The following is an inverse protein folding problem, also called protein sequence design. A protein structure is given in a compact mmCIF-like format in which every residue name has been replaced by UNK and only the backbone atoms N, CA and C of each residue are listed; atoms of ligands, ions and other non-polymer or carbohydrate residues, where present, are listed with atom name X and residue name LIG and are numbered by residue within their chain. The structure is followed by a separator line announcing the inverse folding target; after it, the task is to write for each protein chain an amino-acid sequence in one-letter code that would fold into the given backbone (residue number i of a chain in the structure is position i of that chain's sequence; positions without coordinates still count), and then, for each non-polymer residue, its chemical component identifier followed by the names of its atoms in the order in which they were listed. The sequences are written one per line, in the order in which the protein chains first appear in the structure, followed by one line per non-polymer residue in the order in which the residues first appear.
data_IF_388110104575
#
_entry.id   IF_388110104575
#
_cell.length_a   1.000
_cell.length_b   1.000
_cell.length_c   1.000
_cell.angle_alpha   90.00
_cell.angle_beta   90.00
_cell.angle_gamma   90.00
#
_symmetry.space_group_name_H-M   'P 1'
#
loop_
_entity.id
_entity.type
_entity.pdbx_description
1 polymer ?
#
# COMPACT_ATOMS: atom_id res chain seq x y z
N UNK A 1 32.38 -4.44 -1.14
CA UNK A 1 32.22 -4.76 -2.51
C UNK A 1 32.48 -5.51 -3.28
N UNK A 2 31.27 -6.84 -3.55
CA UNK A 2 31.43 -7.87 -3.86
C UNK A 2 30.43 -8.23 -5.59
N UNK A 3 31.45 -8.04 -6.26
CA UNK A 3 31.11 -7.81 -8.26
C UNK A 3 30.54 -8.90 -8.61
N UNK A 4 29.82 -8.23 -9.91
CA UNK A 4 28.91 -9.35 -10.49
C UNK A 4 29.36 -9.93 -11.46
N UNK A 5 29.96 -11.35 -10.89
CA UNK A 5 30.99 -12.74 -11.88
C UNK A 5 30.24 -13.69 -11.49
N UNK A 6 29.40 -14.21 -10.30
CA UNK A 6 28.92 -15.69 -10.33
C UNK A 6 27.92 -16.06 -10.59
N UNK A 7 27.04 -15.36 -10.85
CA UNK A 7 26.04 -15.61 -11.76
C UNK A 7 25.74 -16.14 -13.32
N UNK A 8 26.60 -15.82 -13.84
CA UNK A 8 26.59 -15.51 -15.36
C UNK A 8 26.72 -17.11 -16.06
N UNK A 9 27.65 -18.33 -15.40
CA UNK A 9 27.91 -19.40 -15.96
C UNK A 9 27.69 -20.50 -16.42
N UNK A 10 26.07 -20.91 -15.85
CA UNK A 10 25.39 -22.15 -15.93
C UNK A 10 24.27 -21.86 -17.27
N UNK A 11 24.64 -21.46 -18.20
CA UNK A 11 23.39 -22.14 -19.02
C UNK A 11 24.46 -21.48 -20.33
N UNK A 12 25.74 -22.26 -21.07
CA UNK A 12 26.30 -22.11 -22.39
C UNK A 12 26.69 -23.28 -22.45
N UNK A 13 26.05 -24.57 -23.11
CA UNK A 13 26.85 -26.08 -23.52
C UNK A 13 25.08 -26.93 -23.51
N UNK A 14 25.05 -27.02 -25.33
CA UNK A 14 24.26 -27.57 -25.61
C UNK A 14 24.07 -27.04 -26.83
N UNK A 15 24.27 -28.06 -28.10
CA UNK A 15 24.03 -28.02 -29.30
C UNK A 15 24.67 -27.15 -30.65
N UNK A 16 25.89 -27.76 -31.00
CA UNK A 16 26.52 -27.44 -32.12
C UNK A 16 25.41 -28.09 -33.19
N UNK A 17 25.80 -27.02 -34.25
CA UNK A 17 26.48 -27.94 -35.92
C UNK A 17 25.00 -28.05 -36.58
N UNK A 18 24.64 -27.52 -37.55
CA UNK A 18 24.72 -27.83 -39.00
C UNK A 18 23.73 -27.12 -39.90
N UNK A 19 23.93 -26.57 -41.55
CA UNK A 19 25.32 -26.86 -41.98
C UNK A 19 24.66 -25.92 -43.21
N UNK A 20 25.63 -26.19 -44.26
CA UNK A 20 25.94 -24.75 -45.38
C UNK A 20 24.85 -24.18 -46.27
N UNK A 21 25.24 -23.59 -47.24
CA UNK A 21 24.67 -23.15 -48.78
C UNK A 21 23.44 -23.23 -49.17
N UNK A 22 23.12 -22.57 -50.23
CA UNK A 22 23.69 -21.21 -50.86
C UNK A 22 22.83 -20.70 -51.42
N UNK A 23 23.11 -19.34 -52.07
CA UNK A 23 22.51 -18.37 -52.48
C UNK A 23 22.37 -18.69 -53.79
N UNK A 24 21.65 -18.25 -54.54
CA UNK A 24 21.38 -17.65 -56.09
C UNK A 24 20.43 -17.26 -56.91
N UNK A 25 19.87 -16.15 -57.68
CA UNK A 25 20.16 -15.19 -58.21
C UNK A 25 18.84 -14.24 -58.50
N UNK A 26 18.87 -13.34 -58.73
CA UNK A 26 18.19 -12.06 -59.73
C UNK A 26 17.80 -12.51 -60.86
N UNK A 27 16.53 -12.19 -61.75
CA UNK A 27 16.62 -11.81 -62.99
C UNK A 27 15.43 -11.20 -63.11
N UNK A 28 15.40 -9.64 -63.84
CA UNK A 28 13.75 -9.07 -64.01
C UNK A 28 14.03 -9.38 -65.49
N UNK A 29 12.64 -9.10 -65.64
CA UNK A 29 11.46 -8.38 -66.94
C UNK A 29 10.13 -8.01 -66.95
N UNK A 30 9.41 -6.67 -66.95
CA UNK A 30 8.69 -6.49 -67.79
C UNK A 30 6.99 -6.31 -67.05
N UNK A 31 6.86 -5.50 -67.37
CA UNK A 31 4.92 -4.96 -67.34
C UNK A 31 4.20 -5.65 -68.36
N UNK A 32 3.02 -6.09 -68.04
CA UNK A 32 1.97 -6.15 -68.78
C UNK A 32 0.46 -5.10 -67.82
N UNK A 33 0.32 -3.87 -68.25
CA UNK A 33 -1.05 -3.54 -68.06
C UNK A 33 -2.41 -4.50 -69.15
N UNK A 34 -3.12 -4.22 -67.66
CA UNK A 34 -4.66 -5.24 -67.90
C UNK A 34 -4.98 -4.20 -66.50
N UNK A 35 -6.00 -3.23 -67.65
CA UNK A 35 -6.90 -2.74 -66.24
C UNK A 35 -8.54 -3.62 -66.33
N UNK A 36 -8.43 -4.24 -65.23
CA UNK A 36 -10.14 -5.26 -64.95
C UNK A 36 -10.40 -4.53 -63.83
N UNK A 37 -11.69 -4.25 -63.88
CA UNK A 37 -12.72 -3.25 -62.66
C UNK A 37 -13.09 -4.12 -61.90
N UNK A 38 -12.46 -4.31 -61.20
CA UNK A 38 -13.44 -5.11 -59.99
C UNK A 38 -13.31 -4.42 -59.12
N UNK A 39 -14.60 -4.69 -58.33
CA UNK A 39 -15.54 -4.00 -57.47
C UNK A 39 -14.67 -4.45 -55.95
N UNK A 40 -13.90 -3.49 -55.47
CA UNK A 40 -13.02 -4.01 -54.00
C UNK A 40 -14.62 -4.06 -52.80
N UNK A 41 -14.62 -5.44 -52.71
CA UNK A 41 -15.53 -5.23 -51.35
C UNK A 41 -14.00 -5.05 -50.36
N UNK A 42 -14.98 -4.06 -49.46
CA UNK A 42 -13.85 -3.20 -48.55
C UNK A 42 -14.37 -4.20 -47.29
N UNK A 43 -13.12 -5.51 -47.12
CA UNK A 43 -13.12 -5.77 -45.90
C UNK A 43 -12.90 -4.73 -44.54
N UNK A 44 -13.28 -5.23 -43.84
CA UNK A 44 -13.16 -4.39 -42.44
C UNK A 44 -12.08 -4.29 -41.82
N UNK A 45 -11.25 -3.06 -41.99
CA UNK A 45 -9.97 -3.15 -41.53
C UNK A 45 -9.79 -3.33 -39.88
N UNK A 46 -9.01 -4.56 -40.05
CA UNK A 46 -8.59 -4.94 -38.42
C UNK A 46 -8.03 -3.58 -37.91
N UNK A 47 -8.71 -3.34 -37.02
CA UNK A 47 -8.01 -2.49 -36.23
C UNK A 47 -6.91 -2.54 -35.50
N UNK A 48 -5.92 -1.55 -36.12
CA UNK A 48 -4.29 -1.88 -35.52
C UNK A 48 -4.63 -1.52 -34.11
N UNK A 49 -4.09 -2.15 -32.94
CA UNK A 49 -4.51 -2.09 -31.63
C UNK A 49 -3.01 -0.85 -31.62
N UNK A 50 -3.06 -0.05 -30.92
CA UNK A 50 -2.37 1.15 -30.76
C UNK A 50 -1.29 0.37 -30.03
N UNK A 51 0.09 1.28 -30.95
CA UNK A 51 1.23 0.68 -30.55
C UNK A 51 1.88 0.67 -29.34
N UNK A 52 1.52 1.57 -28.64
CA UNK A 52 1.44 1.56 -26.92
C UNK A 52 1.13 0.56 -26.37
N UNK A 53 -0.38 0.26 -26.34
CA UNK A 53 -0.68 -0.69 -25.78
C UNK A 53 -0.24 -2.01 -26.17
N UNK A 54 -0.08 -2.45 -27.53
CA UNK A 54 1.36 -3.60 -27.46
C UNK A 54 2.60 -3.31 -26.56
N UNK A 55 3.54 -2.80 -27.08
CA UNK A 55 4.56 -1.86 -26.12
C UNK A 55 4.10 -2.28 -24.70
N UNK A 56 3.28 -1.89 -24.37
CA UNK A 56 2.79 -2.12 -22.71
C UNK A 56 2.80 -3.44 -22.54
N UNK A 57 2.00 -4.10 -23.13
CA UNK A 57 1.87 -5.92 -23.26
C UNK A 57 3.47 -6.31 -23.10
N UNK A 58 3.77 -6.17 -23.80
CA UNK A 58 5.75 -6.88 -24.33
C UNK A 58 6.19 -6.20 -23.50
N UNK A 59 6.51 -5.14 -22.85
CA UNK A 59 7.12 -4.44 -21.98
C UNK A 59 6.83 -5.24 -20.39
N UNK A 60 5.73 -5.44 -19.95
CA UNK A 60 5.02 -6.19 -18.48
C UNK A 60 5.50 -7.70 -18.69
N UNK A 61 5.58 -8.21 -19.86
CA UNK A 61 5.34 -9.51 -20.14
C UNK A 61 7.29 -10.09 -20.14
N UNK A 62 8.26 -8.47 -20.84
CA UNK A 62 9.81 -8.65 -20.53
C UNK A 62 10.10 -8.56 -19.24
N UNK A 63 9.37 -7.87 -18.35
CA UNK A 63 9.74 -7.37 -17.05
C UNK A 63 10.55 -8.44 -16.16
N UNK A 64 11.82 -8.44 -15.77
CA UNK A 64 12.27 -9.70 -14.84
C UNK A 64 11.53 -9.27 -13.30
N UNK A 65 11.51 -8.69 -12.69
CA UNK A 65 10.58 -8.15 -11.59
C UNK A 65 8.62 -8.80 -11.64
N UNK A 66 8.25 -8.71 -12.36
CA UNK A 66 7.06 -9.04 -12.88
C UNK A 66 6.42 -10.16 -13.17
N UNK A 67 7.51 -10.72 -13.90
CA UNK A 67 7.64 -12.15 -14.03
C UNK A 67 7.97 -13.00 -12.65
N UNK A 68 9.37 -12.57 -11.80
CA UNK A 68 9.94 -13.24 -10.55
C UNK A 68 8.21 -12.92 -9.58
N UNK A 69 8.01 -11.64 -9.67
CA UNK A 69 6.86 -11.75 -8.52
C UNK A 69 5.51 -12.79 -8.66
N UNK A 70 4.93 -13.05 -9.76
CA UNK A 70 4.04 -13.95 -10.19
C UNK A 70 4.47 -15.19 -9.69
N UNK A 71 6.25 -15.84 -10.06
CA UNK A 71 7.01 -17.37 -9.37
C UNK A 71 7.27 -17.11 -7.80
N UNK A 72 6.99 -16.28 -7.21
CA UNK A 72 7.13 -16.07 -5.70
C UNK A 72 5.95 -15.80 -5.28
N UNK A 73 4.68 -15.68 -6.15
CA UNK A 73 3.71 -15.90 -4.99
C UNK A 73 3.50 -14.22 -4.52
N UNK A 74 3.75 -13.05 -5.45
CA UNK A 74 3.87 -11.37 -4.92
C UNK A 74 2.63 -11.17 -5.69
N UNK A 75 1.87 -9.91 -5.10
CA UNK A 75 0.63 -9.76 -5.61
C UNK A 75 1.31 -8.43 -6.57
N UNK A 76 2.54 -7.50 -6.98
CA UNK A 76 2.97 -7.01 -7.73
C UNK A 76 4.37 -7.09 -7.58
N UNK A 77 4.68 -6.79 -9.04
CA UNK A 77 6.68 -6.04 -8.55
C UNK A 77 7.09 -5.40 -7.77
N UNK A 78 5.82 -4.53 -7.42
CA UNK A 78 6.02 -3.48 -6.18
C UNK A 78 6.51 -3.88 -4.86
N UNK A 79 6.29 -5.15 -4.44
CA UNK A 79 7.07 -5.56 -3.18
C UNK A 79 8.47 -5.45 -3.20
N UNK A 80 9.46 -6.32 -4.45
CA UNK A 80 10.72 -6.40 -4.57
C UNK A 80 11.07 -4.54 -3.87
N UNK A 81 10.59 -3.40 -3.97
CA UNK A 81 10.93 -2.38 -4.12
C UNK A 81 11.13 -2.43 -2.27
N UNK A 82 10.12 -2.42 -1.54
CA UNK A 82 9.77 -2.22 -0.52
C UNK A 82 10.65 -3.91 0.38
N UNK A 83 10.75 -5.04 -0.28
CA UNK A 83 12.08 -5.93 -0.22
C UNK A 83 13.46 -5.60 0.30
N UNK A 84 13.97 -4.68 -1.01
CA UNK A 84 15.25 -4.23 -0.81
C UNK A 84 15.25 -3.14 -0.01
N UNK A 85 14.25 -1.79 0.16
CA UNK A 85 14.11 -1.04 1.33
C UNK A 85 14.02 -1.62 2.67
N UNK A 86 13.61 -2.45 2.79
CA UNK A 86 13.52 -3.39 3.76
C UNK A 86 14.97 -4.07 4.40
N UNK A 87 15.65 -4.48 3.35
CA UNK A 87 16.98 -5.17 3.75
C UNK A 87 18.42 -4.15 4.09
N UNK A 88 17.97 -2.77 3.82
CA UNK A 88 19.01 -1.59 3.59
C UNK A 88 18.58 -1.17 5.01
N UNK A 89 17.81 -0.61 5.48
CA UNK A 89 16.92 0.31 6.67
C UNK A 89 16.24 -0.76 7.68
N UNK A 90 16.28 -1.99 7.65
CA UNK A 90 15.71 -2.52 8.50
C UNK A 90 14.29 -2.05 9.19
N UNK A 91 13.46 -2.16 8.28
CA UNK A 91 12.04 -1.10 8.52
C UNK A 91 11.07 -1.81 9.63
N UNK A 92 11.18 -2.96 9.55
CA UNK A 92 10.25 -4.02 10.10
C UNK A 92 10.86 -5.05 11.51
N UNK A 93 9.81 -5.13 12.72
CA UNK A 93 10.07 -6.45 13.51
C UNK A 93 8.97 -7.19 13.40
N UNK A 94 8.93 -8.57 14.30
CA UNK A 94 8.13 -8.84 14.65
C UNK A 94 6.74 -8.18 15.68
N UNK A 95 5.72 -8.32 15.24
CA UNK A 95 4.69 -8.02 16.38
C UNK A 95 3.88 -6.35 16.22
N UNK A 96 5.19 -5.78 15.35
CA UNK A 96 4.55 -4.21 15.00
C UNK A 96 3.02 -3.83 14.21
N UNK A 97 2.88 -2.80 14.35
CA UNK A 97 1.42 -2.32 13.85
C UNK A 97 2.16 -1.26 12.42
N UNK A 98 1.39 -1.87 11.38
CA UNK A 98 1.85 -1.53 10.11
C UNK A 98 0.83 -1.03 9.63
N UNK A 99 0.55 0.45 8.67
CA UNK A 99 -0.45 1.38 8.04
C UNK A 99 0.31 1.16 6.78
N UNK A 100 -0.65 0.90 5.95
CA UNK A 100 -0.16 1.05 4.72
C UNK A 100 -1.00 1.97 3.72
N UNK A 101 -0.88 3.02 3.06
CA UNK A 101 -1.13 4.09 2.74
C UNK A 101 -1.23 3.92 0.97
N UNK A 102 -2.35 3.92 0.27
CA UNK A 102 -2.15 3.55 -1.11
C UNK A 102 -2.14 1.88 -1.37
N UNK A 103 -2.90 1.06 -0.52
CA UNK A 103 -1.94 -0.49 -0.74
C UNK A 103 -2.50 -1.52 -2.14
N UNK A 104 -3.43 -0.89 -2.26
CA UNK A 104 -4.13 -1.31 -3.72
C UNK A 104 -2.72 -1.58 -4.76
N UNK A 105 -2.24 -2.74 -5.30
CA UNK A 105 -3.15 -4.05 -5.10
C UNK A 105 -2.38 -5.37 -3.57
N UNK A 106 -1.83 -4.95 -2.68
CA UNK A 106 -1.82 -5.65 -1.44
C UNK A 106 -0.02 -5.86 -1.59
N UNK A 107 0.31 -5.65 -2.15
CA UNK A 107 2.21 -6.09 -2.46
C UNK A 107 2.56 -5.60 -1.43
N UNK A 108 2.74 -4.82 -0.94
CA UNK A 108 3.34 -3.96 0.42
C UNK A 108 2.94 -4.71 1.56
N UNK A 109 1.88 -4.39 1.84
CA UNK A 109 1.01 -5.24 2.82
C UNK A 109 1.56 -6.93 3.21
N UNK A 110 1.47 -7.25 1.67
CA UNK A 110 1.89 -8.84 1.77
C UNK A 110 3.27 -8.71 2.54
N UNK A 111 4.40 -8.08 2.03
CA UNK A 111 5.50 -7.88 2.79
C UNK A 111 5.05 -7.99 4.26
N UNK A 112 4.74 -6.44 4.38
CA UNK A 112 4.61 -6.21 6.01
C UNK A 112 4.58 -7.52 6.90
N UNK A 113 3.43 -8.18 6.73
CA UNK A 113 2.77 -9.20 7.29
C UNK A 113 4.04 -10.10 7.46
N UNK A 114 4.70 -10.54 6.57
CA UNK A 114 5.02 -11.36 6.67
C UNK A 114 6.55 -10.98 7.33
N UNK A 115 7.13 -9.88 7.67
CA UNK A 115 7.99 -8.96 8.01
C UNK A 115 7.58 -8.89 9.34
N UNK A 116 6.49 -8.85 10.11
CA UNK A 116 6.36 -8.45 11.54
C UNK A 116 5.35 -9.60 11.89
N UNK A 117 5.44 -10.64 11.16
CA UNK A 117 5.43 -12.18 12.25
C UNK A 117 6.32 -12.32 13.55
N UNK A 118 6.09 -13.07 14.64
CA UNK A 118 4.82 -13.67 14.73
C UNK A 118 3.94 -12.10 15.59
N UNK A 119 2.65 -11.88 15.82
CA UNK A 119 1.54 -11.18 16.61
C UNK A 119 1.63 -9.80 15.83
N UNK A 120 2.22 -9.74 14.31
CA UNK A 120 2.18 -8.47 13.42
C UNK A 120 0.85 -8.14 13.39
N UNK A 121 0.60 -6.58 12.80
CA UNK A 121 -0.40 -6.23 12.56
C UNK A 121 -0.39 -5.28 11.86
N UNK A 122 -1.39 -5.30 10.56
CA UNK A 122 -1.16 -4.93 8.91
C UNK A 122 -2.30 -4.21 8.34
N UNK A 123 -2.67 -3.18 7.98
CA UNK A 123 -3.51 -2.53 7.90
C UNK A 123 -3.34 -1.83 6.28
N UNK A 124 -4.29 -2.00 5.38
CA UNK A 124 -4.33 -1.35 4.02
C UNK A 124 -5.15 -0.18 4.19
N UNK A 125 -4.91 1.13 3.34
CA UNK A 125 -6.11 1.85 2.82
C UNK A 125 -6.10 2.25 1.49
N UNK A 126 -6.69 2.37 0.84
CA UNK A 126 -7.04 2.31 -0.68
C UNK A 126 -8.37 2.85 -1.16
N UNK A 127 -8.23 3.68 -2.02
CA UNK A 127 -9.74 3.95 -2.82
C UNK A 127 -10.14 3.00 -3.66
N UNK A 128 -8.96 2.38 -4.50
CA UNK A 128 -9.34 1.04 -5.05
C UNK A 128 -9.85 0.08 -4.53
N UNK A 129 -11.12 -0.85 -4.43
CA UNK A 129 -11.59 -1.90 -3.73
C UNK A 129 -10.18 -3.03 -4.41
N UNK A 130 -9.60 -3.41 -3.41
CA UNK A 130 -8.75 -5.20 -3.99
C UNK A 130 -8.78 -6.16 -2.27
N UNK A 131 -8.68 -7.11 -2.94
CA UNK A 131 -8.55 -8.45 -2.38
C UNK A 131 -7.27 -9.03 -1.03
N UNK A 132 -7.80 -8.56 0.12
CA UNK A 132 -6.67 -7.96 1.09
C UNK A 132 -5.60 -9.41 0.83
N UNK A 133 -3.99 -9.49 0.79
CA UNK A 133 -3.55 -11.02 1.10
C UNK A 133 -4.02 -11.35 2.82
N UNK A 134 -3.61 -12.86 3.17
CA UNK A 134 -4.34 -13.21 4.38
C UNK A 134 -3.44 -12.38 5.39
N UNK A 135 -4.19 -11.97 6.51
CA UNK A 135 -4.06 -11.58 7.56
C UNK A 135 -3.47 -9.90 7.77
N UNK A 136 -4.39 -9.15 6.66
CA UNK A 136 -4.05 -8.01 6.20
C UNK A 136 -5.98 -7.70 6.46
N UNK A 137 -5.65 -6.45 7.44
CA UNK A 137 -7.15 -6.15 7.56
C UNK A 137 -7.42 -4.70 6.62
N UNK A 138 -8.44 -4.17 5.99
CA UNK A 138 -8.50 -3.37 5.10
C UNK A 138 -9.07 -2.51 5.47
N UNK A 139 -9.48 -0.86 5.12
CA UNK A 139 -10.45 0.03 5.31
C UNK A 139 -10.39 0.63 3.44
N UNK A 140 -11.36 0.63 2.86
CA UNK A 140 -11.76 1.25 1.38
C UNK A 140 -12.18 2.47 1.81
N UNK A 141 -11.34 3.63 1.07
CA UNK A 141 -11.71 4.73 1.37
C UNK A 141 -11.16 6.54 0.77
N UNK A 142 -10.88 7.20 0.42
CA UNK A 142 -10.12 8.34 0.23
C UNK A 142 -9.64 8.68 1.17
N UNK A 143 -8.07 8.65 1.62
CA UNK A 143 -7.26 8.51 2.89
C UNK A 143 -7.23 10.35 2.82
N UNK A 144 -7.78 10.43 2.30
CA UNK A 144 -7.30 12.84 2.17
C UNK A 144 -8.99 12.84 3.19
N UNK A 145 -9.62 12.04 3.05
CA UNK A 145 -10.96 12.46 4.17
C UNK A 145 -10.75 12.31 5.55
N UNK A 146 -11.06 13.43 6.36
CA UNK A 146 -11.13 12.74 7.60
C UNK A 146 -12.21 11.93 8.16
N UNK A 147 -12.29 11.53 7.51
CA UNK A 147 -13.54 10.48 8.05
C UNK A 147 -13.16 9.32 8.06
N UNK A 148 -12.14 9.27 7.16
CA UNK A 148 -11.36 7.77 6.59
C UNK A 148 -9.91 7.75 7.25
N UNK A 149 -9.46 8.83 7.92
CA UNK A 149 -8.50 8.95 9.06
C UNK A 149 -9.30 8.88 10.37
N UNK A 150 -10.21 9.19 10.56
CA UNK A 150 -10.48 8.92 11.69
C UNK A 150 -10.92 7.32 12.34
N UNK A 151 -11.57 6.97 11.23
CA UNK A 151 -11.43 5.06 11.29
C UNK A 151 -10.68 4.62 11.50
N UNK A 152 -9.17 5.14 10.79
CA UNK A 152 -8.14 4.50 10.68
C UNK A 152 -7.48 4.36 12.35
N UNK A 153 -7.75 5.50 12.87
CA UNK A 153 -6.94 6.12 13.77
C UNK A 153 -7.72 5.37 15.20
N UNK A 154 -9.61 4.91 15.15
CA UNK A 154 -9.82 3.87 15.97
C UNK A 154 -9.82 2.53 15.52
N UNK A 155 -9.23 2.52 14.74
CA UNK A 155 -8.94 0.96 14.25
C UNK A 155 -7.64 0.79 14.67
N UNK A 156 -6.46 1.60 14.86
CA UNK A 156 -5.19 1.50 15.16
C UNK A 156 -5.05 1.08 16.64
N UNK A 157 -6.19 2.20 17.30
CA UNK A 157 -6.11 2.19 18.81
C UNK A 157 -6.82 1.44 19.80
N UNK A 158 -7.54 0.13 18.82
CA UNK A 158 -8.02 -0.74 19.74
C UNK A 158 -6.78 -2.01 19.15
N UNK A 159 -6.47 -2.47 20.47
CA UNK A 159 -5.57 -3.25 20.00
C UNK A 159 -6.04 -4.43 20.23
N UNK A 160 -7.00 -5.26 19.61
CA UNK A 160 -8.12 -6.56 20.11
C UNK A 160 -8.28 -6.99 18.42
N UNK A 161 -8.28 -5.83 17.78
CA UNK A 161 -8.40 -5.74 16.12
C UNK A 161 -7.23 -6.28 15.19
N UNK A 162 -7.19 -7.10 14.10
CA UNK A 162 -6.21 -6.91 13.46
C UNK A 162 -4.99 -8.04 13.79
N UNK A 163 -5.04 -7.70 15.41
CA UNK A 163 -3.46 -9.27 15.66
C UNK A 163 -4.21 -10.23 15.64
N UNK A 164 -3.51 -11.71 14.84
CA UNK A 164 -3.94 -12.99 15.27
C UNK A 164 -4.51 -13.48 16.89
N UNK A 165 -5.88 -13.72 16.76
CA UNK A 165 -6.09 -14.28 18.40
C UNK A 165 -4.89 -15.69 18.27
N UNK A 166 -4.50 -15.69 18.91
CA UNK A 166 -4.02 -16.67 19.93
C UNK A 166 -5.24 -17.84 20.48
N UNK A 167 -4.99 -18.76 19.53
CA UNK A 167 -5.96 -20.20 19.78
C UNK A 167 -5.40 -20.50 21.12
N UNK A 168 -5.81 -19.38 22.47
CA UNK A 168 -6.04 -20.20 23.84
C UNK A 168 -7.03 -21.56 23.68
N UNK A 169 -6.43 -22.49 23.78
CA UNK A 169 -6.74 -23.55 23.47
C UNK A 169 -7.15 -24.02 24.75
N UNK A 170 -8.77 -23.44 25.27
CA UNK A 170 -8.77 -23.60 26.75
C UNK A 170 -9.53 -25.19 26.87
N UNK A 171 -8.57 -26.12 27.82
CA UNK A 171 -8.74 -27.12 27.97
C UNK A 171 -9.74 -26.79 29.25
N UNK A 172 -11.01 -26.58 28.77
CA UNK A 172 -12.32 -26.73 29.80
C UNK A 172 -13.22 -27.63 29.33
N UNK A 173 -13.50 -28.94 29.69
CA UNK A 173 -14.51 -29.61 29.06
C UNK A 173 -15.54 -29.46 29.89
N UNK A 174 -16.48 -28.44 29.47
CA UNK A 174 -17.93 -29.28 29.80
C UNK A 174 -18.47 -27.94 28.65
N UNK A 175 -19.34 -28.74 27.94
CA UNK A 175 -20.57 -28.11 27.06
C UNK A 175 -21.85 -28.67 28.08
N UNK A 176 -22.71 -26.97 28.43
CA UNK A 176 -24.06 -26.93 28.93
C UNK A 176 -24.74 -27.95 28.66
N UNK A 177 -25.78 -28.82 28.96
CA UNK A 177 -27.05 -29.72 29.06
C UNK A 177 -27.90 -29.40 27.87
N UNK A 178 -28.86 -29.50 27.28
CA UNK A 178 -29.87 -29.09 26.81
C UNK A 178 -30.54 -28.78 27.75
N UNK A 179 -30.74 -29.31 29.22
CA UNK A 179 -31.50 -29.24 30.15
C UNK A 179 -31.68 -27.85 30.68
N UNK A 180 -30.12 -27.25 30.98
CA UNK A 180 -29.85 -25.84 31.19
C UNK A 180 -29.78 -24.70 30.50
N UNK A 181 -30.32 -24.76 29.19
CA UNK A 181 -30.40 -23.98 27.66
C UNK A 181 -32.10 -23.94 28.49
N UNK A 182 -33.03 -24.96 28.39
CA UNK A 182 -34.42 -24.90 28.60
C UNK A 182 -34.61 -24.26 30.25
N UNK A 183 -33.74 -24.39 30.54
CA UNK A 183 -34.43 -23.47 32.31
C UNK A 183 -34.20 -22.14 32.44
N UNK A 184 -32.96 -21.67 31.60
CA UNK A 184 -32.83 -20.34 31.29
C UNK A 184 -34.06 -19.42 30.24
N UNK A 185 -34.38 -20.09 29.15
CA UNK A 185 -35.84 -19.73 28.03
C UNK A 185 -36.49 -19.78 29.46
N UNK A 186 -36.84 -20.47 29.75
CA UNK A 186 -38.26 -20.20 31.14
C UNK A 186 -38.84 -18.90 31.90
N UNK A 187 -37.15 -18.30 31.79
CA UNK A 187 -37.11 -17.40 32.98
C UNK A 187 -37.07 -15.90 31.85
N UNK A 188 -36.97 -15.91 30.89
CA UNK A 188 -37.08 -14.63 30.19
C UNK A 188 -38.76 -14.42 29.70
N UNK A 189 -39.51 -15.50 29.60
CA UNK A 189 -40.75 -15.47 29.39
C UNK A 189 -41.76 -14.26 30.21
N UNK A 190 -41.31 -14.49 31.50
CA UNK A 190 -41.77 -13.89 32.47
C UNK A 190 -41.70 -12.50 32.77
N UNK A 191 -40.28 -12.04 32.54
CA UNK A 191 -40.49 -10.60 32.85
C UNK A 191 -40.46 -9.53 32.00
N UNK A 192 -41.37 -9.97 30.55
CA UNK A 192 -41.47 -8.89 29.52
C UNK A 192 -43.21 -8.74 29.94
N UNK A 193 -44.01 -9.63 30.94
CA UNK A 193 -45.22 -9.42 31.48
C UNK A 193 -44.92 -8.17 32.15
N UNK A 194 -44.14 -7.89 33.27
CA UNK A 194 -44.49 -6.66 34.32
C UNK A 194 -43.69 -5.75 33.51
N UNK A 195 -43.22 -5.09 32.97
CA UNK A 195 -43.17 -4.44 32.60
C UNK A 195 -44.05 -3.10 31.46
N UNK A 196 -45.24 -3.70 31.77
CA UNK A 196 -46.44 -2.28 31.14
C UNK A 196 -46.69 -2.60 32.51
N UNK A 197 -46.87 -1.21 33.54
CA UNK A 197 -47.34 -1.17 34.69
C UNK A 197 -46.65 -0.49 35.38
N UNK A 198 -46.15 0.75 35.42
CA UNK A 198 -45.90 1.37 36.63
C UNK A 198 -44.91 2.16 36.14
N UNK A 199 -44.98 4.13 36.49
CA UNK A 199 -44.47 4.90 36.33
C UNK A 199 -43.94 5.63 37.66
N UNK A 200 -42.38 5.61 38.06
CA UNK A 200 -41.99 6.38 38.87
C UNK A 200 -40.63 7.32 38.72
N UNK A 201 -40.61 8.53 38.93
CA UNK A 201 -40.04 9.78 38.29
C UNK A 201 -37.94 9.09 38.39
N UNK A 202 -37.28 9.15 38.07
CA UNK A 202 -35.72 9.52 37.96
C UNK A 202 -35.31 11.35 38.16
N UNK A 203 -34.93 10.89 39.59
CA UNK A 203 -34.20 12.15 39.97
C UNK A 203 -32.76 12.45 39.79
N UNK A 204 -32.74 13.53 39.38
CA UNK A 204 -30.92 14.49 39.61
C UNK A 204 -30.43 14.83 40.71
N UNK A 205 -29.51 14.85 40.99
CA UNK A 205 -28.06 15.70 41.12
C UNK A 205 -26.76 15.78 40.66
N UNK A 206 -25.99 16.29 40.43
CA UNK A 206 -24.56 16.36 40.67
C UNK A 206 -23.37 17.07 39.59
N UNK A 207 -23.50 17.88 39.44
CA UNK A 207 -22.33 18.83 38.64
C UNK A 207 -21.20 18.76 39.80
N UNK A 208 -19.89 19.56 39.06
CA UNK A 208 -18.84 18.36 38.70
C UNK A 208 -17.84 18.49 39.49
N UNK A 209 -16.97 18.04 39.53
CA UNK A 209 -15.32 18.11 40.00
C UNK A 209 -14.26 18.21 39.48
N UNK A 210 -14.03 19.79 39.33
CA UNK A 210 -12.86 20.17 39.03
C UNK A 210 -11.83 19.54 39.54
N UNK A 211 -10.25 19.63 38.65
CA UNK A 211 -9.46 19.40 39.43
C UNK A 211 -8.61 18.05 38.51
N UNK A 212 -8.28 18.13 37.10
CA UNK A 212 -7.28 17.38 36.47
C UNK A 212 -6.30 18.16 36.74
N UNK A 213 -5.36 18.51 37.62
CA UNK A 213 -3.83 18.43 38.10
C UNK A 213 -3.14 17.93 36.93
N UNK A 214 -2.57 19.05 36.07
CA UNK A 214 -1.53 18.79 34.92
C UNK A 214 -0.55 18.08 35.22
N UNK A 215 -0.34 16.61 34.87
CA UNK A 215 0.85 16.12 35.38
C UNK A 215 2.07 16.42 34.64
N UNK A 216 2.86 16.89 35.14
CA UNK A 216 4.46 17.93 34.11
C UNK A 216 4.35 16.65 33.49
N UNK A 217 4.51 17.04 31.87
CA UNK A 217 5.29 16.31 31.16
C UNK A 217 6.74 15.62 31.14
N UNK A 218 7.01 16.41 31.97
CA UNK A 218 8.83 16.10 32.09
C UNK A 218 9.04 14.73 32.75
N UNK A 219 7.96 14.10 33.33
CA UNK A 219 7.94 12.74 34.40
C UNK A 219 7.53 11.09 33.64
N UNK A 220 6.26 11.83 32.34
CA UNK A 220 5.90 10.27 32.34
C UNK A 220 6.67 9.65 31.09
N UNK A 221 6.93 8.48 31.37
CA UNK A 221 7.71 7.53 29.87
C UNK A 221 7.14 7.87 28.49
N UNK A 222 8.06 7.26 27.92
CA UNK A 222 7.80 7.53 26.59
C UNK A 222 6.43 6.77 25.87
N UNK A 223 6.49 5.39 25.95
CA UNK A 223 5.51 4.74 26.28
C UNK A 223 3.80 4.93 26.53
N UNK A 224 3.83 6.04 27.90
CA UNK A 224 2.83 6.69 28.22
C UNK A 224 2.45 7.91 27.75
N UNK A 225 3.22 8.35 27.03
CA UNK A 225 3.30 9.82 26.40
C UNK A 225 2.49 9.30 24.87
N UNK A 226 3.58 8.02 24.31
CA UNK A 226 2.64 7.71 23.13
C UNK A 226 1.05 7.22 23.23
N UNK A 227 0.83 6.53 24.22
CA UNK A 227 -0.55 6.17 24.57
C UNK A 227 -1.54 7.40 25.06
N UNK A 228 -1.18 8.26 25.54
CA UNK A 228 -1.98 9.75 25.98
C UNK A 228 -2.24 10.14 24.92
N UNK A 229 -1.35 10.27 23.64
CA UNK A 229 -1.60 11.33 22.44
C UNK A 229 -2.29 9.79 21.47
N UNK A 230 -2.02 8.88 21.74
CA UNK A 230 -2.70 8.01 21.16
C UNK A 230 -1.95 7.73 19.83
N UNK A 231 -0.66 7.77 19.39
CA UNK A 231 0.38 7.00 19.23
C UNK A 231 0.65 5.45 19.17
N UNK A 232 0.34 4.88 18.04
CA UNK A 232 0.10 3.23 18.24
C UNK A 232 1.19 2.18 17.27
N UNK A 233 1.02 3.13 16.25
CA UNK A 233 1.46 2.67 15.13
C UNK A 233 3.47 2.56 14.68
N UNK A 234 4.00 1.48 14.47
CA UNK A 234 5.27 1.21 14.45
C UNK A 234 5.83 2.16 12.93
N UNK A 235 5.02 1.85 11.96
CA UNK A 235 5.43 1.73 10.85
C UNK A 235 4.47 2.43 9.57
N UNK A 236 4.58 3.48 8.93
CA UNK A 236 3.21 4.02 8.07
C UNK A 236 4.15 4.06 6.71
N UNK A 237 4.01 3.24 5.53
CA UNK A 237 4.32 3.25 4.60
C UNK A 237 3.37 3.90 3.45
N UNK A 238 3.77 4.59 2.44
CA UNK A 238 3.01 5.20 1.48
C UNK A 238 3.00 5.15 0.46
N UNK A 239 2.68 3.62 -0.63
CA UNK A 239 2.64 3.78 -2.09
C UNK A 239 1.41 4.40 -3.07
N UNK A 240 1.04 5.82 -1.85
CA UNK A 240 -0.02 5.95 -2.75
C UNK A 240 0.25 6.50 -3.95
N UNK A 241 -0.54 7.14 -5.07
CA UNK A 241 -0.26 7.62 -6.41
C UNK A 241 -1.70 8.64 -6.86
N UNK A 242 -1.39 9.65 -7.39
CA UNK A 242 -2.68 10.49 -7.21
C UNK A 242 -3.58 9.96 -8.56
N UNK A 243 -4.87 9.64 -8.33
CA UNK A 243 -5.41 9.18 -9.61
C UNK A 243 -6.08 10.23 -10.94
N UNK A 244 -5.01 10.43 -12.03
CA UNK A 244 -5.12 11.39 -13.13
C UNK A 244 -5.38 10.66 -14.33
N UNK A 245 -6.86 11.39 -14.36
CA UNK A 245 -7.16 11.29 -15.85
C UNK A 245 -5.96 12.44 -16.78
N UNK A 246 -6.17 10.55 -18.09
CA UNK A 246 -4.85 10.93 -18.48
C UNK A 246 -5.00 12.15 -19.54
N UNK A 247 -4.61 13.10 -19.48
CA UNK A 247 -4.02 14.54 -20.49
C UNK A 247 -3.79 14.00 -21.69
N UNK A 248 -2.51 12.97 -21.78
CA UNK A 248 -1.78 12.75 -22.87
C UNK A 248 -1.93 11.45 -23.34
N UNK A 249 -2.44 11.03 -24.58
CA UNK A 249 -2.35 9.33 -25.12
C UNK A 249 -3.90 8.76 -25.73
N UNK A 250 -3.49 8.21 -26.52
CA UNK A 250 -4.85 7.94 -27.32
C UNK A 250 -5.53 6.82 -26.10
N UNK A 251 -7.19 6.82 -25.60
CA UNK A 251 -7.28 6.21 -25.49
C UNK A 251 -8.09 4.56 -26.05
N UNK A 252 -8.25 4.00 -24.45
CA UNK A 252 -8.69 2.36 -24.86
C UNK A 252 -10.01 2.11 -24.65
N UNK A 253 -11.06 1.73 -24.85
CA UNK A 253 -12.53 1.58 -24.14
C UNK A 253 -13.18 0.26 -24.61
N UNK A 254 -12.26 -0.27 -23.89
CA UNK A 254 -12.79 -1.58 -23.53
C UNK A 254 -12.35 -2.15 -21.98
N UNK A 255 -13.77 -2.67 -21.37
CA UNK A 255 -14.51 -2.83 -20.19
C UNK A 255 -13.67 -4.33 -20.01
N UNK A 256 -12.56 -4.34 -20.20
CA UNK A 256 -11.69 -5.45 -19.70
C UNK A 256 -10.25 -4.65 -19.32
N UNK A 257 -10.24 -3.66 -18.61
CA UNK A 257 -8.62 -3.21 -18.59
C UNK A 257 -7.91 -3.11 -17.20
N UNK A 258 -6.71 -4.50 -17.86
CA UNK A 258 -5.70 -4.27 -16.07
C UNK A 258 -5.17 -2.33 -16.45
N UNK A 259 -5.83 -1.68 -17.04
CA UNK A 259 -5.12 -0.13 -17.27
C UNK A 259 -5.90 0.24 -15.67
N UNK A 260 -7.49 0.02 -15.25
CA UNK A 260 -7.91 0.31 -13.96
C UNK A 260 -7.24 0.27 -12.73
N UNK A 261 -5.96 -0.80 -12.86
CA UNK A 261 -5.36 -1.38 -11.97
C UNK A 261 -4.11 -0.60 -12.05
N UNK A 262 -3.52 0.12 -13.08
CA UNK A 262 -2.80 0.16 -13.71
C UNK A 262 -2.97 1.66 -14.09
N UNK A 263 -3.33 2.79 -13.32
CA UNK A 263 -2.82 4.86 -13.95
C UNK A 263 -2.36 5.45 -12.98
N UNK A 264 -1.34 6.53 -13.28
CA UNK A 264 -0.40 6.56 -14.35
C UNK A 264 -0.06 7.51 -13.65
N UNK A 265 1.39 8.35 -13.64
CA UNK A 265 1.50 9.41 -13.96
C UNK A 265 0.79 10.15 -15.18
N UNK A 266 0.38 11.42 -14.93
CA UNK A 266 -0.74 12.26 -15.86
C UNK A 266 0.10 12.40 -16.91
N UNK A 267 1.42 11.99 -16.75
CA UNK A 267 2.72 12.26 -18.17
C UNK A 267 3.21 13.96 -18.33
N UNK A 268 2.90 14.43 -17.04
CA UNK A 268 3.17 15.74 -16.91
C UNK A 268 4.35 15.98 -15.78
N UNK A 269 5.64 15.74 -15.63
CA UNK A 269 6.35 15.75 -14.90
C UNK A 269 6.39 16.74 -13.45
N UNK A 270 5.83 18.10 -13.54
CA UNK A 270 5.15 18.50 -12.96
C UNK A 270 4.13 18.38 -12.15
N UNK A 271 3.13 18.11 -12.63
CA UNK A 271 1.74 17.67 -12.03
C UNK A 271 1.94 16.69 -11.48
N UNK A 272 2.62 15.48 -11.65
CA UNK A 272 2.85 14.52 -11.18
C UNK A 272 4.31 14.60 -9.76
N UNK A 273 5.19 15.30 -9.43
CA UNK A 273 5.45 15.92 -8.40
C UNK A 273 4.77 16.20 -7.57
N UNK A 274 4.02 17.88 -8.17
CA UNK A 274 2.91 18.61 -7.07
C UNK A 274 2.07 17.25 -6.49
N UNK A 275 1.11 16.50 -6.96
CA UNK A 275 0.45 15.57 -6.71
C UNK A 275 1.09 14.49 -5.91
N UNK A 276 2.39 14.14 -6.02
CA UNK A 276 2.71 13.07 -5.28
C UNK A 276 3.47 13.89 -3.81
N UNK A 277 3.88 15.31 -3.83
CA UNK A 277 4.48 16.31 -2.70
C UNK A 277 2.69 16.33 -1.45
N UNK A 278 1.68 16.52 -1.97
CA UNK A 278 0.61 16.62 -1.58
C UNK A 278 0.55 15.66 -0.87
N UNK A 279 0.12 14.35 -1.38
CA UNK A 279 -0.22 12.58 -1.07
C UNK A 279 0.75 12.87 0.48
N UNK A 280 2.17 12.99 -0.29
CA UNK A 280 3.65 12.85 0.78
C UNK A 280 3.28 13.74 2.56
N UNK A 281 2.41 15.00 1.95
CA UNK A 281 1.81 15.90 3.20
C UNK A 281 1.36 15.32 4.06
N UNK A 282 0.45 14.85 2.99
CA UNK A 282 -1.22 13.63 4.18
C UNK A 282 -0.41 13.01 4.75
N UNK A 283 0.47 12.11 4.33
CA UNK A 283 0.58 10.76 4.86
C UNK A 283 1.78 11.31 6.27
N UNK A 284 3.00 12.74 5.97
CA UNK A 284 3.35 12.86 7.05
C UNK A 284 2.62 13.43 7.96
N UNK A 285 1.87 13.93 7.59
CA UNK A 285 0.68 14.65 8.98
C UNK A 285 -0.09 13.45 9.77
N UNK A 286 -0.54 12.53 8.99
CA UNK A 286 -1.04 11.28 9.40
C UNK A 286 -0.03 10.34 10.22
N UNK A 287 1.71 10.68 10.14
CA UNK A 287 2.35 9.65 10.53
C UNK A 287 2.65 10.52 11.64
N UNK A 288 2.76 11.92 11.98
CA UNK A 288 2.68 12.87 13.22
C UNK A 288 2.38 12.64 14.41
N UNK A 289 0.44 12.42 13.87
CA UNK A 289 -0.49 11.75 14.90
C UNK A 289 -0.37 10.67 15.23
N UNK A 290 0.10 9.57 14.35
CA UNK A 290 -0.18 8.45 14.61
C UNK A 290 1.04 7.28 15.17
N UNK A 291 2.30 7.83 14.51
CA UNK A 291 3.86 7.04 14.97
C UNK A 291 4.03 7.28 16.09
N UNK A 292 4.35 6.07 16.77
CA UNK A 292 5.05 6.10 18.55
C UNK A 292 6.70 6.65 18.03
N UNK A 293 6.93 7.29 19.09
CA UNK A 293 8.24 7.55 18.82
C UNK A 293 9.47 6.40 18.95
N UNK A 294 10.41 6.27 18.24
CA UNK A 294 11.04 5.33 17.54
C UNK A 294 10.62 4.82 15.96
N UNK A 295 9.78 5.27 15.86
CA UNK A 295 8.46 4.55 14.57
C UNK A 295 9.57 4.85 12.80
N UNK A 296 8.63 4.39 12.33
CA UNK A 296 9.73 4.23 10.81
C UNK A 296 8.31 5.26 9.58
N UNK A 297 8.93 5.65 8.65
CA UNK A 297 7.87 6.50 7.86
C UNK A 297 8.82 5.87 6.24
N UNK A 298 7.94 5.49 5.76
CA UNK A 298 8.34 5.25 4.12
C UNK A 298 7.44 5.84 3.09
N UNK A 299 7.36 7.00 2.23
CA UNK A 299 6.86 7.52 1.42
C UNK A 299 7.37 7.42 -0.13
N UNK A 300 6.31 6.71 -1.07
CA UNK A 300 7.18 7.12 -2.52
C UNK A 300 6.44 8.74 -2.77
N UNK A 301 7.49 8.81 -3.92
CA UNK A 301 7.52 10.34 -4.64
C UNK A 301 8.08 10.40 -5.68
N UNK A 302 7.56 11.51 -6.73
CA UNK A 302 8.61 11.91 -8.17
C UNK A 302 8.91 13.34 -7.52
N UNK A 303 10.38 12.57 -8.63
CA UNK A 303 11.69 13.99 -8.30
C UNK A 303 11.12 15.21 -8.60
N UNK A 304 11.25 16.30 -7.97
CA UNK A 304 11.27 17.74 -8.68
C UNK A 304 11.47 18.61 -7.42
N UNK A 305 11.23 19.92 -7.70
CA UNK A 305 11.86 21.28 -6.92
C UNK A 305 10.91 21.04 -5.49
N UNK A 306 10.20 20.62 -4.91
CA UNK A 306 9.98 20.68 -3.58
C UNK A 306 10.05 19.51 -2.73
N UNK A 307 11.31 18.40 -3.37
CA UNK A 307 11.53 17.26 -2.68
C UNK A 307 12.78 17.96 -1.17
N UNK A 308 13.84 19.03 -1.44
CA UNK A 308 13.93 18.93 -0.50
C UNK A 308 13.58 19.95 0.63
N UNK A 309 12.25 20.66 0.54
CA UNK A 309 11.69 21.67 1.26
C UNK A 309 11.19 20.19 2.72
N UNK A 310 10.39 19.34 1.89
CA UNK A 310 9.33 18.14 2.24
C UNK A 310 10.83 17.35 2.68
N UNK A 311 12.06 17.04 2.33
CA UNK A 311 12.93 16.16 3.22
C UNK A 311 13.68 17.33 4.47
N UNK A 312 13.06 18.42 4.52
CA UNK A 312 13.87 19.65 5.42
C UNK A 312 12.34 19.23 6.76
N UNK A 313 11.17 19.18 6.01
CA UNK A 313 10.17 18.37 7.31
C UNK A 313 10.61 17.03 7.88
N UNK A 314 10.88 16.62 6.99
CA UNK A 314 11.10 14.81 7.54
C UNK A 314 12.37 14.84 8.37
N UNK A 315 13.49 15.63 8.48
CA UNK A 315 14.46 15.74 9.28
C UNK A 315 14.21 16.42 10.71
N UNK A 316 13.24 17.36 10.56
CA UNK A 316 12.70 17.61 12.05
C UNK A 316 11.92 16.75 12.66
N UNK A 317 11.42 15.89 12.08
CA UNK A 317 10.50 14.92 13.05
C UNK A 317 11.29 13.37 13.19
N UNK A 318 11.93 13.24 12.35
CA UNK A 318 13.41 11.96 12.27
C UNK A 318 14.47 11.71 12.50
N UNK A 319 15.18 10.88 13.30
CA UNK A 319 16.48 10.74 13.42
C UNK A 319 17.39 10.77 12.09
N UNK A 320 16.69 9.91 11.37
CA UNK A 320 17.67 9.96 10.23
C UNK A 320 16.55 9.94 8.84
N UNK A 321 16.97 10.41 8.05
CA UNK A 321 16.48 10.60 6.60
C UNK A 321 17.22 10.28 5.19
N UNK A 322 17.03 9.26 4.47
CA UNK A 322 17.33 8.86 3.30
C UNK A 322 16.52 9.25 2.03
N UNK A 323 17.39 9.31 1.17
CA UNK A 323 16.57 9.19 -0.14
C UNK A 323 16.80 7.60 -1.06
N UNK A 324 16.14 7.01 -1.85
CA UNK A 324 16.19 5.72 -2.15
C UNK A 324 15.41 5.72 -3.62
N UNK A 325 16.34 4.66 -4.58
CA UNK A 325 15.40 4.33 -5.79
C UNK A 325 16.23 3.44 -5.84
N UNK A 326 14.95 2.14 -5.26
CA UNK A 326 15.27 0.51 -5.61
C UNK A 326 16.17 0.24 -6.85
N UNK A 327 17.10 -1.06 -7.13
CA UNK A 327 16.97 -1.51 -8.18
C UNK A 327 15.55 -2.15 -9.15
N UNK A 328 14.61 -2.42 -8.08
CA UNK A 328 13.55 -2.99 -8.89
C UNK A 328 12.33 -1.65 -8.88
N UNK A 329 13.10 -0.63 -9.50
CA UNK A 329 12.40 0.61 -9.55
C UNK A 329 12.70 1.00 -11.10
N UNK A 330 11.56 1.51 -11.84
CA UNK A 330 11.89 1.27 -13.56
C UNK A 330 12.80 3.07 -13.84
N UNK A 331 13.76 2.55 -14.47
CA UNK A 331 15.18 3.53 -15.10
C UNK A 331 14.48 4.62 -15.59
N UNK A 332 13.19 4.64 -16.28
CA UNK A 332 12.50 5.18 -17.00
C UNK A 332 11.20 6.02 -15.98
N UNK A 333 11.28 5.59 -14.77
CA UNK A 333 10.45 6.35 -13.76
C UNK A 333 11.03 7.61 -13.15
N UNK A 334 10.62 8.82 -12.75
CA UNK A 334 11.16 9.52 -11.92
C UNK A 334 10.36 9.10 -10.37
N UNK A 335 10.00 7.83 -10.28
CA UNK A 335 10.07 7.69 -8.75
C UNK A 335 11.27 7.62 -7.85
N UNK A 336 10.82 7.49 -6.62
CA UNK A 336 11.99 7.68 -5.71
C UNK A 336 11.25 7.62 -4.08
N UNK A 337 11.92 7.51 -3.14
CA UNK A 337 11.05 6.76 -2.02
C UNK A 337 11.82 7.94 -0.75
N UNK A 338 11.75 8.53 0.06
CA UNK A 338 12.06 8.85 1.38
C UNK A 338 12.04 7.50 2.49
N UNK A 339 12.85 7.14 3.20
CA UNK A 339 13.05 6.66 4.33
C UNK A 339 13.38 7.48 5.43
N UNK A 340 12.32 7.96 6.59
CA UNK A 340 12.54 8.33 7.53
C UNK A 340 12.80 7.50 8.94
N UNK A 341 13.79 7.13 9.58
CA UNK A 341 13.69 6.30 10.42
C UNK A 341 14.03 6.83 12.00
N UNK A 342 13.18 6.40 13.11
CA UNK A 342 13.44 6.77 14.28
C UNK A 342 12.41 8.06 14.62
N UNK A 343 11.28 8.33 14.45
CA UNK A 343 10.07 9.43 14.90
C UNK A 343 11.27 9.86 16.38
N UNK A 344 11.27 11.20 16.52
CA UNK A 344 11.99 11.77 17.82
C UNK A 344 11.02 12.28 18.84
N UNK A 345 11.19 12.35 19.90
CA UNK A 345 10.28 12.02 20.96
C UNK A 345 9.86 13.74 21.24
N UNK A 346 10.56 14.96 21.16
CA UNK A 346 10.16 15.89 21.34
C UNK A 346 9.38 16.63 20.47
N UNK A 347 9.46 16.22 19.52
CA UNK A 347 9.05 17.45 18.25
C UNK A 347 7.87 17.92 18.27
N UNK A 348 7.56 19.58 18.35
CA UNK A 348 6.15 19.81 17.85
C UNK A 348 5.50 19.99 16.67
N UNK A 349 4.29 20.44 16.51
CA UNK A 349 3.80 20.00 15.45
C UNK A 349 4.06 21.20 14.80
N UNK A 350 4.62 23.08 15.17
CA UNK A 350 4.22 24.10 14.84
C UNK A 350 6.23 23.95 14.17
N UNK A 351 7.16 23.14 14.75
CA UNK A 351 8.54 22.86 14.19
C UNK A 351 8.57 22.22 12.94
N UNK A 352 7.99 20.86 13.13
CA UNK A 352 7.26 19.77 11.98
C UNK A 352 7.01 20.83 10.52
N UNK A 353 5.90 21.65 10.39
CA UNK A 353 5.06 21.87 9.16
C UNK A 353 5.15 23.73 9.21
N UNK A 354 6.37 24.51 9.56
CA UNK A 354 6.90 25.58 9.49
C UNK A 354 6.88 25.78 7.82
N UNK A 355 6.61 26.18 7.26
CA UNK A 355 6.80 26.71 5.59
C UNK A 355 8.40 27.44 5.99
#
# INVERSE_FOLDING_TARGET
MLSRRIFRQLTDSVLLESSLLPKRPFCPVAECVSRSFESRVTTPRARRASSSSTRWKTRQGNDFFAREARVQGLKSRAAFKLLELNEKHKLFKPGQTVVDLGFAPGSWSQVAVNRTTPDGRVIGIDLIPAQPPRGVSTIQGNFLSPAIQDDVRAYVRDPSLGRPRKQTISEEPDGLTEEQMDEMERGYIDIERQAHMEGVEMKRPGQPTEGAESVSDAKMSLKERDVREGRVVDVVLSDMSEPWDQVAGFYKKSLSDPYSRMMNTSGNPFRDHAGSMDLCMAALTFSFDTLKVGGHFLCKFYQGSEEKAFETKLKRLFAKVSREKPESSRSASKEAYFVALRRKETVTREEVFRD
#
